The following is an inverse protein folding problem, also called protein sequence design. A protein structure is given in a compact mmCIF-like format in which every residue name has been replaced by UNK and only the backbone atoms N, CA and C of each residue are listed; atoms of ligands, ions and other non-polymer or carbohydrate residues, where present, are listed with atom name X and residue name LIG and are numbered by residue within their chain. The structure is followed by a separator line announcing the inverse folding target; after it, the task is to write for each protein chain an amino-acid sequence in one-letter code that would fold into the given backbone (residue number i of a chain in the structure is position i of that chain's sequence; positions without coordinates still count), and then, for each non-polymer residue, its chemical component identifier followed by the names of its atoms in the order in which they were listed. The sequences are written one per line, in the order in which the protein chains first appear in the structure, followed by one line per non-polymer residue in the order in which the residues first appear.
data_IF_949369717564
#
_entry.id   IF_949369717564
#
_cell.length_a   1.000
_cell.length_b   1.000
_cell.length_c   1.000
_cell.angle_alpha   90.00
_cell.angle_beta   90.00
_cell.angle_gamma   90.00
#
_symmetry.space_group_name_H-M   'P 1'
#
loop_
_entity.id
_entity.type
_entity.pdbx_description
1 polymer ?
#
# COMPACT_ATOMS: atom_id res chain seq x y z
N UNK A 1 -4.52 -7.15 -10.26
CA UNK A 1 -2.77 -7.35 -10.98
C UNK A 1 -1.77 -6.24 -11.37
N UNK A 2 -3.07 -5.94 -12.85
CA UNK A 2 -2.56 -4.73 -13.84
C UNK A 2 -2.36 -3.57 -13.13
N UNK A 3 -3.48 -2.82 -12.36
CA UNK A 3 -2.99 -1.64 -11.43
C UNK A 3 -1.77 -1.85 -10.46
N UNK A 4 -1.48 -2.82 -9.95
CA UNK A 4 0.07 -2.63 -8.57
C UNK A 4 0.93 -3.05 -10.06
N UNK A 5 0.76 -3.74 -10.82
CA UNK A 5 1.85 -3.55 -12.10
C UNK A 5 2.24 -2.42 -12.69
N UNK A 6 1.39 -1.45 -13.69
CA UNK A 6 1.63 -0.25 -13.49
C UNK A 6 1.96 0.88 -12.39
N UNK A 7 1.52 0.61 -11.57
CA UNK A 7 2.03 1.06 -10.41
C UNK A 7 3.29 1.48 -9.91
N UNK A 8 3.83 0.24 -9.97
CA UNK A 8 4.77 -0.82 -9.61
C UNK A 8 6.21 0.14 -10.67
N UNK A 9 5.60 -0.12 -11.30
CA UNK A 9 6.58 0.83 -12.92
C UNK A 9 7.06 1.82 -12.87
N UNK A 10 5.91 2.68 -12.46
CA UNK A 10 5.95 4.32 -11.98
C UNK A 10 6.90 4.96 -11.10
N UNK A 11 6.32 4.19 -10.33
CA UNK A 11 7.47 3.99 -9.10
C UNK A 11 9.36 4.05 -8.97
N UNK A 12 9.55 3.33 -10.19
CA UNK A 12 10.74 2.72 -10.16
C UNK A 12 11.00 3.52 -11.44
N UNK A 13 10.55 3.72 -12.39
CA UNK A 13 10.92 4.70 -13.55
C UNK A 13 10.94 5.92 -13.35
N UNK A 14 10.42 6.82 -12.15
CA UNK A 14 10.11 7.81 -11.81
C UNK A 14 9.19 8.47 -13.07
N UNK A 15 8.66 7.96 -13.96
CA UNK A 15 7.62 8.46 -14.57
C UNK A 15 6.71 8.87 -14.25
N UNK A 16 5.32 9.32 -14.89
CA UNK A 16 3.87 9.53 -14.70
C UNK A 16 3.27 8.77 -15.92
N UNK A 17 2.45 7.82 -15.62
CA UNK A 17 1.59 6.76 -17.16
C UNK A 17 0.03 7.17 -16.13
N UNK A 18 -0.26 7.93 -15.14
CA UNK A 18 -1.48 8.48 -14.85
C UNK A 18 -0.99 9.87 -14.95
N UNK A 19 -1.35 10.82 -16.00
CA UNK A 19 -1.45 12.28 -16.06
C UNK A 19 -2.46 12.79 -14.80
N UNK A 20 -2.23 13.40 -13.71
CA UNK A 20 -3.21 14.05 -13.03
C UNK A 20 -2.97 15.26 -13.57
N UNK A 21 -4.19 15.96 -13.62
CA UNK A 21 -3.93 17.82 -13.47
C UNK A 21 -4.44 17.90 -12.14
N UNK A 22 -3.84 17.59 -11.28
CA UNK A 22 -4.14 17.88 -9.28
C UNK A 22 -3.05 18.04 -9.00
N UNK A 23 -3.08 18.68 -7.82
CA UNK A 23 -1.97 18.82 -7.24
C UNK A 23 -0.72 18.52 -6.57
N UNK A 24 0.38 18.78 -6.13
CA UNK A 24 1.33 18.33 -5.39
C UNK A 24 1.24 17.67 -4.29
N UNK A 25 -0.14 16.43 -4.24
CA UNK A 25 0.06 15.35 -3.26
C UNK A 25 -0.23 14.03 -3.96
N UNK A 26 0.58 13.71 -5.39
CA UNK A 26 0.82 12.77 -6.00
C UNK A 26 1.58 11.78 -4.79
N UNK A 27 2.19 12.42 -4.11
CA UNK A 27 3.21 11.66 -2.97
C UNK A 27 2.23 10.84 -2.26
N UNK A 28 1.38 10.85 -1.99
CA UNK A 28 0.69 10.02 -0.71
C UNK A 28 0.04 8.91 -1.29
N UNK A 29 -0.17 8.57 -2.52
CA UNK A 29 -0.93 7.29 -3.22
C UNK A 29 -0.26 6.08 -2.94
N UNK A 30 1.14 6.27 -2.73
CA UNK A 30 1.98 4.32 -3.13
C UNK A 30 1.51 4.41 -1.27
N UNK A 31 2.20 5.52 -0.23
CA UNK A 31 2.02 5.03 0.95
C UNK A 31 0.37 5.03 1.98
N UNK A 32 -0.84 5.47 0.87
CA UNK A 32 -1.84 5.23 1.18
C UNK A 32 -2.47 3.42 1.45
N UNK A 33 -2.29 3.37 0.07
CA UNK A 33 -2.63 1.97 -0.42
C UNK A 33 -2.04 0.54 0.46
N UNK A 34 -0.30 0.85 0.91
CA UNK A 34 -0.57 -0.56 1.80
C UNK A 34 -0.93 -0.31 3.31
N UNK A 35 -1.19 0.92 3.49
CA UNK A 35 -1.94 1.07 4.88
C UNK A 35 -2.96 0.94 4.99
N UNK A 36 -3.96 1.00 4.14
CA UNK A 36 -5.36 1.11 4.02
C UNK A 36 -5.98 -0.12 3.57
N UNK A 37 -5.78 -0.46 2.60
CA UNK A 37 -6.45 -1.78 1.78
C UNK A 37 -5.49 -3.21 0.99
N UNK A 38 -5.94 -3.81 2.02
CA UNK A 38 -5.14 -5.31 1.49
C UNK A 38 -5.95 -6.23 0.92
N UNK A 39 -6.18 -6.97 0.03
CA UNK A 39 -7.09 -8.48 0.41
C UNK A 39 -7.05 -8.89 1.62
N UNK A 40 -5.03 -8.75 1.97
CA UNK A 40 -4.62 -9.31 3.32
C UNK A 40 -5.25 -8.77 4.77
N UNK A 41 -5.74 -7.56 4.66
CA UNK A 41 -6.42 -7.25 5.83
C UNK A 41 -7.68 -7.60 5.75
N UNK A 42 -8.79 -7.63 4.60
CA UNK A 42 -9.78 -8.18 4.84
C UNK A 42 -9.92 -9.63 4.90
N UNK A 43 -9.18 -10.50 4.56
CA UNK A 43 -8.97 -12.32 4.76
C UNK A 43 -8.25 -11.78 6.41
N UNK A 44 -7.23 -11.31 6.93
CA UNK A 44 -7.02 -11.39 7.95
C UNK A 44 -8.35 -11.29 9.00
N UNK A 45 -9.36 -9.86 8.93
CA UNK A 45 -10.31 -10.01 9.71
C UNK A 45 -11.57 -11.00 9.65
N UNK A 46 -11.51 -11.53 8.17
CA UNK A 46 -12.41 -12.40 8.10
C UNK A 46 -12.28 -13.64 9.15
N UNK A 47 -10.63 -13.84 9.04
CA UNK A 47 -10.28 -15.16 9.33
C UNK A 47 -10.21 -15.02 11.35
N UNK A 48 -10.11 -13.42 11.74
CA UNK A 48 -10.30 -13.61 12.85
C UNK A 48 -11.68 -12.99 13.17
N UNK A 49 -12.44 -12.80 12.78
CA UNK A 49 -13.94 -13.18 13.55
C UNK A 49 -14.58 -14.44 13.08
N UNK A 50 -13.47 -15.51 13.00
CA UNK A 50 -13.92 -16.86 13.30
C UNK A 50 -13.31 -17.20 14.82
N UNK A 51 -12.42 -16.97 15.71
CA UNK A 51 -11.51 -16.90 16.30
C UNK A 51 -11.99 -16.31 17.57
N UNK A 52 -11.77 -14.54 17.48
CA UNK A 52 -12.78 -13.63 18.44
C UNK A 52 -13.68 -12.76 18.47
N UNK A 53 -14.09 -12.57 19.38
CA UNK A 53 -15.27 -11.82 20.00
C UNK A 53 -15.08 -10.48 18.96
N UNK A 54 -16.18 -9.81 18.53
CA UNK A 54 -16.75 -9.07 17.70
C UNK A 54 -15.97 -7.70 18.12
N UNK A 55 -15.89 -7.23 19.32
CA UNK A 55 -15.31 -6.12 20.28
C UNK A 55 -13.99 -6.14 20.06
N UNK A 56 -13.34 -7.19 20.18
CA UNK A 56 -11.61 -7.05 20.36
C UNK A 56 -11.25 -6.36 18.41
N UNK A 57 -12.05 -7.34 17.75
CA UNK A 57 -11.73 -6.76 16.11
C UNK A 57 -11.42 -5.33 15.95
N UNK A 58 -12.75 -4.50 17.00
CA UNK A 58 -13.09 -3.12 16.66
C UNK A 58 -11.91 -2.18 17.06
N UNK A 59 -11.63 -2.90 18.56
CA UNK A 59 -10.51 -2.32 19.10
C UNK A 59 -9.77 -2.48 18.73
N UNK A 60 -9.35 -3.07 18.08
CA UNK A 60 -7.87 -3.22 16.92
C UNK A 60 -8.06 -2.20 15.89
N UNK A 61 -8.97 -2.44 15.02
CA UNK A 61 -9.46 -1.38 14.01
C UNK A 61 -9.14 -0.01 14.90
N UNK A 62 -9.76 0.29 15.11
CA UNK A 62 -9.53 1.70 15.92
C UNK A 62 -8.07 1.87 16.47
N UNK A 63 -7.53 1.28 17.06
CA UNK A 63 -6.54 1.11 17.24
C UNK A 63 -5.67 1.70 16.07
N UNK A 64 -5.72 1.17 15.38
CA UNK A 64 -4.83 0.73 13.75
C UNK A 64 -5.00 2.44 12.77
N UNK A 65 -6.05 2.83 12.87
CA UNK A 65 -6.76 3.64 12.64
C UNK A 65 -5.89 4.84 13.33
N UNK A 66 -6.09 4.71 14.90
CA UNK A 66 -5.20 6.25 15.51
C UNK A 66 -3.86 5.73 14.75
N UNK A 67 -3.04 4.26 14.53
CA UNK A 67 -1.84 4.78 14.59
C UNK A 67 -1.53 5.23 13.12
N UNK A 68 -2.52 4.88 12.40
CA UNK A 68 -1.98 5.49 11.00
C UNK A 68 -2.36 7.29 10.89
N UNK A 69 -3.18 7.32 11.51
CA UNK A 69 -3.04 9.13 12.03
C UNK A 69 -1.92 9.54 12.22
N UNK A 70 -1.45 8.88 13.48
CA UNK A 70 -0.43 9.24 13.91
C UNK A 70 0.70 9.80 13.07
N UNK A 71 1.29 8.63 12.18
CA UNK A 71 1.95 8.11 11.34
C UNK A 71 2.09 9.58 9.92
N UNK A 72 0.58 9.03 9.38
CA UNK A 72 0.30 10.22 9.08
C UNK A 72 0.91 11.99 9.21
N UNK A 73 0.30 12.19 10.30
CA UNK A 73 0.67 13.67 11.13
C UNK A 73 1.70 13.59 11.23
N UNK A 74 3.19 12.42 11.29
CA UNK A 74 4.24 12.77 11.29
C UNK A 74 5.23 13.16 10.19
N UNK A 75 4.20 12.87 8.80
CA UNK A 75 4.54 12.30 7.41
C UNK A 75 5.61 14.04 7.39
N UNK A 76 5.27 15.03 7.62
CA UNK A 76 5.90 16.53 7.14
C UNK A 76 7.59 16.05 8.02
N UNK A 77 7.54 15.07 9.14
CA UNK A 77 9.05 15.32 10.20
C UNK A 77 9.75 13.63 9.24
N UNK A 78 9.06 12.69 9.27
CA UNK A 78 10.05 11.72 7.96
C UNK A 78 10.16 12.64 6.66
N UNK A 79 9.49 13.42 6.18
CA UNK A 79 10.30 14.06 5.03
C UNK A 79 11.40 14.76 5.31
N UNK A 80 11.19 15.28 6.56
CA UNK A 80 12.32 16.31 7.25
C UNK A 80 13.52 15.35 7.43
N UNK A 81 13.59 14.12 7.74
CA UNK A 81 14.37 12.78 8.12
C UNK A 81 15.21 12.48 6.92
N UNK A 82 14.37 11.75 6.19
CA UNK A 82 14.70 11.51 5.08
C UNK A 82 15.04 12.46 3.82
N UNK A 83 14.53 13.33 3.45
CA UNK A 83 14.73 14.19 2.72
C UNK A 83 14.22 14.05 1.25
N UNK A 84 14.67 14.52 0.19
CA UNK A 84 13.94 14.74 -1.06
C UNK A 84 14.91 12.92 -1.95
N UNK A 85 16.21 12.53 -1.30
CA UNK A 85 16.83 11.76 -1.68
C UNK A 85 16.17 10.26 -1.09
N UNK A 86 15.89 10.29 0.26
CA UNK A 86 15.50 9.20 0.83
C UNK A 86 14.30 9.02 0.63
N UNK A 87 13.02 9.82 0.43
CA UNK A 87 12.05 9.22 -0.15
C UNK A 87 12.17 8.84 -1.36
N UNK A 88 12.92 8.92 -2.45
CA UNK A 88 13.34 8.94 -3.91
C UNK A 88 13.38 7.04 -3.65
N UNK A 89 14.60 6.82 -2.74
CA UNK A 89 14.86 5.63 -2.72
C UNK A 89 13.85 4.95 -1.83
N UNK A 90 13.24 4.88 -0.58
CA UNK A 90 11.72 4.57 -0.23
C UNK A 90 10.85 3.93 -1.33
N UNK A 91 10.63 4.90 -2.11
CA UNK A 91 9.57 5.00 -3.23
C UNK A 91 10.11 3.70 -4.27
N UNK A 92 11.13 3.75 -4.45
CA UNK A 92 11.53 2.76 -5.72
C UNK A 92 11.75 1.57 -4.77
N UNK A 93 12.11 1.30 -3.75
CA UNK A 93 11.82 0.18 -2.35
C UNK A 93 10.55 -0.66 -2.89
N UNK A 94 9.75 0.45 -2.77
CA UNK A 94 8.28 0.01 -2.63
C UNK A 94 7.55 -0.60 -3.56
N UNK A 95 8.06 0.30 -5.00
CA UNK A 95 8.20 0.00 -6.32
C UNK A 95 8.36 -1.44 -6.54
N UNK A 96 9.65 -2.25 -6.17
CA UNK A 96 9.73 -3.42 -6.23
C UNK A 96 8.86 -4.58 -5.36
N UNK A 97 8.37 -4.22 -4.18
CA UNK A 97 8.02 -4.80 -3.71
C UNK A 97 6.29 -4.97 -4.28
N UNK A 98 5.94 -3.61 -4.92
CA UNK A 98 4.26 -3.83 -5.25
C UNK A 98 4.72 -4.94 -6.62
N UNK A 99 6.12 -4.27 -7.74
CA UNK A 99 5.96 -5.65 -8.57
C UNK A 99 5.92 -6.91 -8.00
N UNK A 100 6.72 -7.62 -7.46
CA UNK A 100 6.87 -8.78 -6.95
C UNK A 100 5.45 -9.41 -6.37
N UNK A 101 4.75 -8.29 -5.55
CA UNK A 101 3.14 -8.86 -5.44
C UNK A 101 2.20 -8.48 -6.23
N UNK A 102 2.32 -7.48 -7.72
CA UNK A 102 1.85 -7.72 -8.75
C UNK A 102 1.98 -9.23 -9.72
N UNK A 103 3.27 -9.71 -10.08
CA UNK A 103 3.48 -10.64 -10.41
C UNK A 103 2.97 -12.16 -9.49
N UNK A 104 3.31 -12.10 -8.47
CA UNK A 104 2.42 -13.25 -7.45
C UNK A 104 0.94 -13.44 -8.20
N UNK A 105 0.55 -12.07 -7.94
CA UNK A 105 -0.88 -12.52 -8.13
C UNK A 105 -1.44 -12.14 -9.53
N UNK A 106 -0.65 -12.22 -10.97
CA UNK A 106 -1.00 -12.90 -12.19
C UNK A 106 -0.24 -14.42 -12.15
N UNK A 107 0.43 -14.89 -11.82
CA UNK A 107 0.85 -16.25 -11.63
C UNK A 107 -0.32 -16.88 -10.45
N UNK A 108 -1.19 -16.54 -9.61
CA UNK A 108 -2.17 -16.72 -9.11
C UNK A 108 -3.60 -17.28 -10.23
N UNK A 109 -3.61 -15.86 -10.94
CA UNK A 109 -4.78 -16.00 -11.58
C UNK A 109 -4.82 -16.34 -12.72
N UNK A 110 -3.42 -16.18 -13.49
CA UNK A 110 -3.50 -17.55 -14.46
C UNK A 110 -3.76 -18.95 -14.41
N UNK A 111 -3.09 -19.13 -13.01
CA UNK A 111 -3.00 -20.94 -12.66
C UNK A 111 -4.20 -21.30 -12.50
N UNK A 112 -5.06 -20.31 -12.13
CA UNK A 112 -6.89 -20.69 -11.46
C UNK A 112 -7.78 -20.49 -13.10
N UNK A 113 -6.95 -20.15 -13.78
CA UNK A 113 -7.22 -19.88 -15.79
C UNK A 113 -7.65 -21.21 -15.92
N UNK A 114 -6.56 -21.92 -15.83
CA UNK A 114 -6.11 -23.46 -16.76
C UNK A 114 -6.22 -24.47 -15.62
N UNK A 115 -6.93 -24.85 -14.45
CA UNK A 115 -7.44 -25.57 -13.29
C UNK A 115 -9.12 -25.37 -13.30
#
# INVERSE_FOLDING_TARGET
SFILFFLALEMILGISLYKDDAPETASIVPLAFPLIAGAGTMTSLVSLQAEYETVNIIVAIVFNIIFVYLVLKSSSKIEKILGSQGINVVRKVFGVILLAIAVKLFAANIQSLFS
#
